data_IF_202762520993
#
_entry.id   IF_202762520993
#
_cell.length_a   1.000
_cell.length_b   1.000
_cell.length_c   1.000
_cell.angle_alpha   90.00
_cell.angle_beta   90.00
_cell.angle_gamma   90.00
#
_symmetry.space_group_name_H-M   'P 1'
#
loop_
_entity.id
_entity.type
_entity.pdbx_description
1 polymer ?
#
# COMPACT_ATOMS: atom_id res chain seq x y z
N UNK A 1 -16.31 -23.15 -25.93
CA UNK A 1 -16.67 -23.49 -24.46
C UNK A 1 -17.90 -22.11 -24.65
N UNK A 2 -19.19 -22.61 -24.43
CA UNK A 2 -20.21 -21.51 -24.30
C UNK A 2 -20.07 -20.48 -23.52
N UNK A 3 -19.94 -19.72 -23.76
CA UNK A 3 -19.51 -18.16 -22.83
C UNK A 3 -21.19 -17.72 -22.06
N UNK A 4 -22.04 -18.10 -22.40
CA UNK A 4 -23.33 -17.77 -21.45
C UNK A 4 -23.08 -19.10 -20.17
N UNK A 5 -22.69 -19.97 -20.20
CA UNK A 5 -21.95 -21.10 -19.19
C UNK A 5 -20.81 -20.14 -18.88
N UNK A 6 -20.06 -19.71 -19.09
CA UNK A 6 -18.62 -19.05 -18.31
C UNK A 6 -19.79 -18.08 -17.66
N UNK A 7 -20.37 -17.34 -18.00
CA UNK A 7 -20.75 -15.68 -17.18
C UNK A 7 -21.92 -16.46 -15.69
N UNK A 8 -22.94 -17.21 -16.20
CA UNK A 8 -23.04 -18.05 -14.73
C UNK A 8 -22.75 -18.68 -13.94
N UNK A 9 -21.23 -19.10 -14.16
CA UNK A 9 -20.29 -20.17 -13.38
C UNK A 9 -19.35 -19.00 -12.91
N UNK A 10 -18.97 -17.58 -13.10
CA UNK A 10 -18.51 -16.45 -12.78
C UNK A 10 -19.38 -16.10 -11.53
N UNK A 11 -20.53 -15.84 -12.15
CA UNK A 11 -22.20 -15.46 -11.00
C UNK A 11 -21.66 -16.11 -9.82
N UNK A 12 -21.71 -17.51 -9.89
CA UNK A 12 -21.87 -18.19 -8.69
C UNK A 12 -20.82 -18.34 -8.09
N UNK A 13 -19.61 -18.06 -9.03
CA UNK A 13 -18.21 -18.14 -7.92
C UNK A 13 -18.26 -16.57 -7.25
N UNK A 14 -18.72 -15.27 -7.97
CA UNK A 14 -18.78 -14.07 -7.24
C UNK A 14 -19.61 -14.03 -6.24
N UNK A 15 -20.87 -14.64 -6.42
CA UNK A 15 -22.32 -14.57 -4.99
C UNK A 15 -21.50 -15.71 -3.63
N UNK A 16 -20.46 -16.86 -3.89
CA UNK A 16 -19.84 -17.48 -2.96
C UNK A 16 -19.13 -16.58 -2.44
N UNK A 17 -18.03 -15.93 -3.39
CA UNK A 17 -17.01 -14.75 -2.88
C UNK A 17 -17.33 -14.07 -2.09
N UNK A 18 -18.68 -13.45 -2.43
CA UNK A 18 -19.73 -11.78 -1.30
C UNK A 18 -20.30 -12.50 -0.22
N UNK A 19 -20.43 -13.92 0.03
CA UNK A 19 -21.37 -14.55 1.26
C UNK A 19 -19.78 -14.46 1.96
N UNK A 20 -18.86 -15.42 1.69
CA UNK A 20 -17.63 -15.44 2.13
C UNK A 20 -17.44 -14.02 2.69
N UNK A 21 -17.73 -12.93 1.64
CA UNK A 21 -17.11 -11.45 2.50
C UNK A 21 -17.84 -10.74 3.62
N UNK A 22 -18.90 -11.03 3.25
CA UNK A 22 -20.31 -10.53 4.30
C UNK A 22 -19.98 -11.35 6.11
N UNK A 23 -19.65 -12.77 5.34
CA UNK A 23 -19.20 -13.46 6.68
C UNK A 23 -17.51 -12.70 7.30
N UNK A 24 -17.09 -12.42 7.16
CA UNK A 24 -15.72 -11.88 7.58
C UNK A 24 -15.97 -10.55 7.72
N UNK A 25 -16.64 -9.49 7.21
CA UNK A 25 -17.29 -8.29 8.08
C UNK A 25 -17.96 -8.22 9.47
N UNK A 26 -19.10 -9.75 8.94
CA UNK A 26 -19.65 -9.71 10.51
C UNK A 26 -18.92 -10.55 11.89
N UNK A 27 -17.83 -11.23 11.06
CA UNK A 27 -16.63 -11.06 11.98
C UNK A 27 -15.85 -10.29 13.22
N UNK A 28 -15.89 -8.91 12.49
CA UNK A 28 -15.26 -7.62 12.32
C UNK A 28 -15.97 -7.24 13.41
N UNK A 29 -17.48 -7.53 13.94
CA UNK A 29 -18.07 -7.29 15.08
C UNK A 29 -17.58 -7.94 16.22
N UNK A 30 -16.95 -8.19 16.23
CA UNK A 30 -16.45 -8.81 17.50
C UNK A 30 -15.15 -7.92 18.27
N UNK A 31 -14.61 -6.76 17.10
CA UNK A 31 -13.08 -6.10 17.35
C UNK A 31 -13.51 -4.52 17.62
N UNK A 32 -14.33 -4.62 16.58
CA UNK A 32 -14.54 -2.61 15.65
C UNK A 32 -16.13 -2.63 16.16
N UNK A 33 -16.33 -1.11 16.05
CA UNK A 33 -17.68 -0.78 16.67
C UNK A 33 -18.64 -0.73 15.51
N UNK A 34 -20.35 -1.01 16.19
CA UNK A 34 -21.07 -1.20 15.52
C UNK A 34 -21.42 -0.60 14.34
N UNK A 35 -20.95 0.71 14.32
CA UNK A 35 -21.46 1.53 13.23
C UNK A 35 -19.64 1.52 11.71
N UNK A 36 -19.00 1.14 12.45
CA UNK A 36 -17.70 0.88 10.97
C UNK A 36 -18.17 -0.22 10.73
N UNK A 37 -18.81 -1.19 11.29
CA UNK A 37 -19.02 -2.41 10.50
C UNK A 37 -20.33 -2.28 9.74
N UNK A 38 -21.08 -1.81 10.08
CA UNK A 38 -22.55 -1.14 9.18
C UNK A 38 -22.58 -0.59 7.65
N UNK A 39 -21.62 0.72 8.12
CA UNK A 39 -20.67 1.50 7.18
C UNK A 39 -19.65 0.85 6.00
N UNK A 40 -18.82 -0.53 6.35
CA UNK A 40 -18.25 -1.06 5.63
C UNK A 40 -18.88 -1.92 5.02
N UNK A 41 -19.96 -2.74 5.53
CA UNK A 41 -20.99 -3.31 5.10
C UNK A 41 -22.03 -2.93 3.98
N UNK A 42 -22.45 -1.46 3.98
CA UNK A 42 -22.86 -0.77 3.53
C UNK A 42 -21.93 -0.25 1.90
N UNK A 43 -21.24 0.18 1.96
CA UNK A 43 -20.16 0.20 1.19
C UNK A 43 -19.84 -0.84 0.09
N UNK A 44 -19.52 -2.21 0.68
CA UNK A 44 -19.64 -3.41 0.06
C UNK A 44 -20.67 -3.35 -0.78
N UNK A 45 -21.80 -3.47 -0.25
CA UNK A 45 -22.88 -3.43 -1.01
C UNK A 45 -23.39 -2.88 -1.85
N UNK A 46 -22.83 -1.10 -1.43
CA UNK A 46 -23.26 -0.32 -3.06
C UNK A 46 -21.91 -0.85 -4.36
N UNK A 47 -20.73 -0.83 -4.06
CA UNK A 47 -19.85 -1.79 -4.66
C UNK A 47 -20.29 -2.64 -5.51
N UNK A 48 -21.13 -3.92 -4.72
CA UNK A 48 -21.52 -4.89 -5.17
C UNK A 48 -22.59 -4.67 -6.55
N UNK A 49 -23.80 -3.96 -6.16
CA UNK A 49 -25.10 -3.32 -6.66
C UNK A 49 -24.24 -2.85 -7.84
N UNK A 50 -23.14 -2.25 -7.99
CA UNK A 50 -22.24 -1.33 -9.02
C UNK A 50 -22.02 -2.56 -10.00
N UNK A 51 -21.37 -3.08 -9.39
CA UNK A 51 -21.10 -4.37 -10.04
C UNK A 51 -21.57 -5.74 -11.14
N UNK A 52 -22.88 -5.73 -10.72
CA UNK A 52 -23.70 -6.52 -10.65
C UNK A 52 -24.63 -5.66 -11.40
N UNK A 53 -25.09 -4.13 -11.90
CA UNK A 53 -25.47 -3.72 -12.92
C UNK A 53 -24.81 -3.38 -13.91
N UNK A 54 -23.55 -3.22 -13.85
CA UNK A 54 -22.45 -3.69 -15.11
C UNK A 54 -22.40 -5.22 -15.69
N UNK A 55 -22.37 -5.92 -14.77
CA UNK A 55 -22.76 -7.81 -15.50
C UNK A 55 -24.15 -7.76 -15.92
N UNK A 56 -25.31 -7.24 -15.63
CA UNK A 56 -26.62 -7.25 -16.27
C UNK A 56 -26.34 -6.21 -17.24
N UNK A 57 -25.86 -5.23 -17.86
CA UNK A 57 -25.74 -4.42 -18.79
C UNK A 57 -25.02 -4.92 -20.12
N UNK A 58 -23.89 -6.35 -19.26
CA UNK A 58 -23.49 -6.77 -20.27
C UNK A 58 -24.04 -7.94 -21.16
N UNK A 59 -24.91 -8.21 -20.16
CA UNK A 59 -26.18 -9.60 -20.41
C UNK A 59 -26.92 -9.30 -20.79
N UNK A 60 -27.24 -7.73 -21.16
CA UNK A 60 -28.25 -7.45 -21.96
C UNK A 60 -28.06 -7.42 -23.33
N UNK A 61 -26.90 -6.68 -23.71
CA UNK A 61 -25.66 -6.28 -24.55
C UNK A 61 -25.99 -7.99 -25.32
N UNK A 62 -25.66 -8.85 -24.43
CA UNK A 62 -25.39 -10.29 -25.38
C UNK A 62 -26.92 -11.10 -25.60
N UNK A 63 -28.21 -10.93 -24.51
CA UNK A 63 -29.29 -11.18 -25.07
C UNK A 63 -29.56 -10.03 -26.75
N UNK A 64 -29.71 -8.67 -26.86
CA UNK A 64 -29.74 -8.32 -27.89
C UNK A 64 -29.01 -8.81 -29.22
N UNK A 65 -27.42 -9.46 -28.90
CA UNK A 65 -26.92 -10.06 -30.21
C UNK A 65 -27.23 -11.32 -30.35
N UNK A 66 -27.57 -11.94 -29.74
CA UNK A 66 -28.14 -13.44 -29.90
C UNK A 66 -30.07 -13.27 -30.69
N UNK A 67 -30.68 -12.23 -30.30
CA UNK A 67 -32.24 -12.07 -30.50
C UNK A 67 -32.22 -11.31 -31.87
N UNK A 68 -30.77 -10.60 -32.21
CA UNK A 68 -31.64 -9.79 -33.95
C UNK A 68 -31.53 -10.51 -35.28
N UNK A 69 -31.72 -11.97 -35.08
CA UNK A 69 -31.88 -13.05 -35.85
C UNK A 69 -34.00 -13.45 -35.78
N UNK A 70 -34.76 -11.94 -36.25
CA UNK A 70 -36.10 -11.78 -36.51
C UNK A 70 -36.61 -10.76 -36.99
N UNK A 71 -36.73 -10.78 -38.28
CA UNK A 71 -37.54 -9.30 -39.48
C UNK A 71 -38.82 -8.96 -38.46
N UNK A 72 -38.65 -8.00 -37.72
CA UNK A 72 -39.59 -6.64 -37.96
C UNK A 72 -39.69 -6.05 -39.25
N UNK A 73 -40.13 -5.71 -40.36
CA UNK A 73 -40.08 -4.68 -41.22
C UNK A 73 -40.69 -3.31 -40.64
N UNK A 74 -39.86 -1.95 -40.86
CA UNK A 74 -40.36 -0.84 -40.77
C UNK A 74 -39.68 0.03 -40.74
N UNK A 75 -38.99 0.67 -42.12
CA UNK A 75 -38.76 2.33 -42.17
C UNK A 75 -37.07 2.10 -41.24
N UNK A 76 -36.18 2.50 -41.92
CA UNK A 76 -34.48 2.91 -41.78
C UNK A 76 -33.55 2.41 -42.00
N UNK A 77 -33.60 2.87 -43.75
CA UNK A 77 -32.13 2.10 -44.33
C UNK A 77 -31.18 2.55 -44.73
N UNK A 78 -30.75 3.46 -43.81
CA UNK A 78 -29.30 4.44 -43.61
C UNK A 78 -28.45 4.03 -42.44
N UNK A 79 -29.03 3.62 -41.20
CA UNK A 79 -27.86 3.25 -40.19
C UNK A 79 -26.81 2.11 -40.13
N UNK A 80 -27.01 0.78 -41.00
CA UNK A 80 -26.10 -0.39 -41.08
C UNK A 80 -24.77 -0.06 -42.10
N UNK A 81 -25.57 0.77 -43.23
CA UNK A 81 -24.08 1.08 -44.39
C UNK A 81 -23.26 2.59 -43.84
N UNK A 82 -23.98 2.93 -42.81
CA UNK A 82 -22.68 4.30 -42.29
C UNK A 82 -21.95 3.49 -41.20
N UNK A 83 -22.37 2.48 -40.26
CA UNK A 83 -21.45 2.22 -39.26
C UNK A 83 -20.29 1.27 -40.24
N UNK A 84 -20.49 0.21 -40.98
CA UNK A 84 -19.92 -0.44 -41.62
C UNK A 84 -18.31 0.67 -42.44
N UNK A 85 -18.80 1.26 -42.99
CA UNK A 85 -18.11 2.75 -43.80
C UNK A 85 -17.29 3.48 -42.58
N UNK A 86 -17.81 4.32 -41.53
CA UNK A 86 -17.03 4.58 -40.23
C UNK A 86 -16.12 3.72 -40.07
N UNK A 87 -16.57 2.19 -39.48
CA UNK A 87 -15.31 1.50 -38.63
C UNK A 87 -14.31 1.14 -39.79
N UNK A 88 -14.42 1.20 -41.04
CA UNK A 88 -13.24 1.12 -42.25
C UNK A 88 -12.57 2.48 -42.13
N UNK A 89 -12.73 3.53 -42.12
CA UNK A 89 -12.02 4.90 -41.92
C UNK A 89 -11.24 5.06 -41.10
N UNK A 90 -12.33 4.53 -39.75
CA UNK A 90 -11.61 4.37 -38.33
C UNK A 90 -10.19 3.07 -38.51
N UNK A 91 -10.57 2.02 -38.68
CA UNK A 91 -9.19 1.32 -39.53
C UNK A 91 -7.99 1.77 -39.97
N UNK A 92 -8.28 2.50 -40.84
CA UNK A 92 -7.53 3.13 -41.90
C UNK A 92 -6.64 4.37 -41.36
N UNK A 93 -7.22 4.66 -40.68
CA UNK A 93 -6.41 6.02 -39.53
C UNK A 93 -5.94 5.59 -38.43
N UNK A 94 -6.30 4.14 -37.77
CA UNK A 94 -5.28 3.41 -36.68
C UNK A 94 -3.98 2.76 -37.66
N UNK A 95 -4.27 2.02 -38.74
CA UNK A 95 -2.94 1.94 -39.02
C UNK A 95 -2.29 2.74 -39.80
N UNK A 96 -2.78 3.74 -40.12
CA UNK A 96 -2.01 4.93 -40.41
C UNK A 96 -1.29 5.72 -39.12
N UNK A 97 -1.75 5.47 -37.99
CA UNK A 97 -1.36 6.01 -36.77
C UNK A 97 -0.28 4.89 -36.17
N UNK A 98 -0.41 3.78 -36.21
CA UNK A 98 0.28 2.95 -35.91
C UNK A 98 2.10 2.56 -36.81
N UNK A 99 1.53 3.11 -38.22
CA UNK A 99 2.93 3.07 -38.99
C UNK A 99 3.63 4.21 -39.19
N UNK A 100 2.99 5.28 -38.74
CA UNK A 100 3.99 6.71 -37.83
C UNK A 100 4.42 6.16 -36.68
N UNK A 101 3.86 5.59 -36.01
CA UNK A 101 4.63 5.05 -35.05
C UNK A 101 5.99 3.87 -34.99
N UNK A 102 5.42 3.09 -35.76
CA UNK A 102 6.61 1.83 -36.37
C UNK A 102 7.80 3.13 -37.06
N UNK A 103 7.69 3.91 -37.50
CA UNK A 103 8.28 5.01 -38.07
C UNK A 103 9.40 5.85 -36.92
N UNK A 104 8.51 5.50 -35.97
CA UNK A 104 8.78 6.73 -34.63
C UNK A 104 8.36 8.08 -34.52
N UNK A 105 7.77 8.15 -35.59
CA UNK A 105 6.91 9.51 -35.96
C UNK A 105 5.87 10.02 -34.98
N UNK A 106 6.44 9.88 -33.60
CA UNK A 106 5.31 10.52 -32.23
C UNK A 106 4.36 11.39 -32.75
N UNK A 107 4.81 12.70 -33.43
CA UNK A 107 4.55 13.54 -33.31
C UNK A 107 3.39 13.45 -34.23
N UNK A 108 3.59 13.27 -35.85
CA UNK A 108 2.48 12.55 -36.34
C UNK A 108 1.57 11.78 -36.02
N UNK A 109 1.75 10.46 -35.83
CA UNK A 109 1.25 9.57 -35.15
C UNK A 109 -0.04 10.31 -33.61
N UNK A 110 0.21 10.67 -33.18
CA UNK A 110 -0.76 11.70 -32.24
C UNK A 110 -1.19 12.37 -32.62
N UNK A 111 -0.96 13.23 -33.71
CA UNK A 111 -2.01 14.00 -34.21
C UNK A 111 -2.65 13.41 -35.01
N UNK A 112 -2.72 12.03 -35.78
CA UNK A 112 -3.81 11.61 -36.50
C UNK A 112 -4.83 10.52 -35.38
N UNK A 113 -3.70 10.29 -33.90
CA UNK A 113 -5.18 10.09 -32.99
C UNK A 113 -6.06 11.11 -32.23
N UNK A 114 -5.33 12.46 -32.35
CA UNK A 114 -6.40 13.41 -31.18
C UNK A 114 -7.31 14.07 -32.72
N UNK A 115 -7.08 14.02 -34.16
CA UNK A 115 -7.54 15.11 -34.69
C UNK A 115 -8.23 13.95 -35.72
N UNK A 116 -8.26 12.95 -36.08
CA UNK A 116 -8.85 12.18 -37.38
C UNK A 116 -9.51 10.87 -36.42
N UNK A 117 -8.73 10.49 -35.14
CA UNK A 117 -9.50 9.48 -34.06
C UNK A 117 -10.34 10.03 -32.74
N UNK A 118 -9.94 11.46 -32.79
CA UNK A 118 -10.80 12.32 -31.78
C UNK A 118 -10.42 11.08 -30.33
N UNK A 119 -9.51 10.27 -30.52
CA UNK A 119 -8.52 9.58 -28.92
C UNK A 119 -7.67 10.74 -28.85
N UNK A 120 -8.06 11.55 -27.60
CA UNK A 120 -6.90 12.52 -26.99
C UNK A 120 -6.05 11.65 -26.11
N UNK A 121 -6.80 11.03 -25.41
CA UNK A 121 -5.45 9.61 -24.67
C UNK A 121 -4.63 9.19 -25.45
N UNK A 122 -5.01 8.13 -26.15
CA UNK A 122 -4.24 7.60 -26.96
C UNK A 122 -2.76 8.66 -28.06
N UNK A 123 -3.23 10.02 -28.19
CA UNK A 123 -2.55 10.62 -29.04
C UNK A 123 -1.86 11.66 -28.00
N UNK A 124 -2.41 11.97 -26.26
CA UNK A 124 -1.38 11.94 -25.45
C UNK A 124 -0.37 11.19 -24.98
N UNK A 125 -0.40 9.87 -25.32
CA UNK A 125 0.15 8.44 -24.82
C UNK A 125 1.24 8.01 -25.50
N UNK A 126 1.18 8.11 -26.74
CA UNK A 126 1.57 8.43 -27.86
C UNK A 126 2.86 9.43 -27.76
N UNK A 127 2.50 10.40 -27.73
CA UNK A 127 3.36 11.65 -27.26
C UNK A 127 4.40 11.47 -26.22
N UNK A 128 3.57 10.79 -25.11
CA UNK A 128 5.13 10.23 -24.28
C UNK A 128 5.74 9.29 -24.04
N UNK A 129 5.33 8.29 -24.90
CA UNK A 129 5.75 7.32 -25.16
C UNK A 129 7.45 7.52 -26.47
N UNK A 130 6.96 8.87 -26.93
CA UNK A 130 7.90 9.34 -27.92
C UNK A 130 8.92 10.21 -27.60
N UNK A 131 8.79 10.35 -26.06
CA UNK A 131 9.65 11.50 -25.05
C UNK A 131 8.96 12.92 -25.00
N UNK A 132 8.16 13.67 -26.19
CA UNK A 132 6.98 14.66 -25.99
C UNK A 132 6.42 14.72 -24.66
N UNK A 133 7.29 14.83 -23.37
CA UNK A 133 6.27 14.64 -22.16
C UNK A 133 5.75 16.39 -22.45
N UNK A 134 6.13 17.40 -22.41
CA UNK A 134 5.49 18.85 -22.73
C UNK A 134 4.23 19.00 -23.18
N UNK A 135 4.17 18.66 -24.31
CA UNK A 135 3.49 18.36 -25.12
C UNK A 135 2.19 17.61 -24.57
N UNK A 136 2.59 16.33 -24.08
CA UNK A 136 1.88 15.19 -23.80
C UNK A 136 0.94 16.40 -22.41
N UNK A 137 1.86 16.30 -21.43
CA UNK A 137 1.14 17.04 -20.41
C UNK A 137 0.14 18.23 -20.68
N UNK A 138 0.45 18.71 -21.79
CA UNK A 138 -0.45 19.87 -22.46
C UNK A 138 -2.21 19.27 -22.03
N UNK A 139 -2.17 18.01 -23.05
CA UNK A 139 -2.90 17.19 -23.98
C UNK A 139 -3.86 16.94 -22.07
N UNK A 140 -2.99 15.94 -21.80
CA UNK A 140 -3.00 15.56 -20.74
C UNK A 140 -4.68 16.50 -19.47
N UNK A 141 -3.53 17.74 -19.26
CA UNK A 141 -4.31 18.74 -18.26
C UNK A 141 -5.70 19.04 -18.76
N UNK A 142 -5.50 20.25 -20.47
CA UNK A 142 -6.88 20.52 -21.21
C UNK A 142 -7.81 19.87 -21.89
N UNK A 143 -7.45 18.68 -22.71
CA UNK A 143 -8.01 18.00 -22.59
C UNK A 143 -8.62 17.21 -21.97
N UNK A 144 -7.85 16.52 -20.99
CA UNK A 144 -8.39 14.77 -20.42
C UNK A 144 -8.49 15.19 -19.23
N UNK A 145 -8.39 16.89 -18.67
CA UNK A 145 -8.69 17.42 -17.51
C UNK A 145 -7.97 16.21 -16.37
N UNK A 146 -6.65 15.09 -17.12
CA UNK A 146 -5.55 14.37 -15.53
C UNK A 146 -5.05 15.28 -15.33
N UNK A 147 -4.80 16.12 -13.82
CA UNK A 147 -3.47 16.84 -13.69
C UNK A 147 -2.53 15.66 -12.81
N UNK A 148 -3.57 14.23 -12.88
CA UNK A 148 -2.11 12.92 -12.57
C UNK A 148 -1.31 13.08 -13.92
N UNK A 149 -1.91 12.63 -14.64
CA UNK A 149 -0.81 12.39 -15.70
C UNK A 149 -0.01 13.38 -16.56
N UNK A 150 -0.54 14.87 -15.96
CA UNK A 150 -0.05 15.98 -16.38
C UNK A 150 1.21 16.27 -15.90
N UNK A 151 1.14 16.17 -14.22
CA UNK A 151 1.97 16.30 -13.17
C UNK A 151 3.28 15.42 -13.49
N UNK A 152 3.06 13.72 -13.68
CA UNK A 152 4.00 12.87 -14.13
C UNK A 152 4.61 13.29 -15.48
N UNK A 153 3.92 13.74 -16.77
CA UNK A 153 4.68 14.48 -17.93
C UNK A 153 5.57 15.70 -17.21
N UNK A 154 4.80 16.66 -16.86
CA UNK A 154 6.07 17.72 -16.56
C UNK A 154 7.11 17.33 -15.72
N UNK A 155 6.76 16.56 -14.53
CA UNK A 155 8.27 15.96 -13.90
C UNK A 155 9.11 14.99 -14.73
N UNK A 156 8.67 14.37 -15.82
CA UNK A 156 9.82 13.49 -16.93
C UNK A 156 10.21 14.49 -17.84
N UNK A 157 9.62 15.67 -18.15
CA UNK A 157 10.23 17.21 -18.77
C UNK A 157 10.95 18.36 -18.06
N UNK A 158 11.61 17.67 -16.96
CA UNK A 158 11.94 18.39 -15.85
C UNK A 158 11.47 20.05 -15.43
N UNK A 159 10.19 19.97 -15.91
CA UNK A 159 9.34 21.41 -15.45
C UNK A 159 8.98 21.23 -14.29
N UNK A 160 9.68 20.75 -13.21
CA UNK A 160 9.46 20.82 -11.85
C UNK A 160 8.77 21.58 -11.47
N UNK A 161 8.76 23.08 -11.22
CA UNK A 161 7.94 24.01 -11.07
C UNK A 161 5.99 23.53 -11.37
N UNK A 162 6.02 23.64 -12.75
CA UNK A 162 4.32 22.97 -13.40
C UNK A 162 4.11 21.73 -12.39
N UNK A 163 5.51 21.07 -12.18
CA UNK A 163 4.66 19.73 -11.68
C UNK A 163 4.14 19.89 -10.32
N UNK A 164 5.06 20.50 -9.21
CA UNK A 164 5.04 21.21 -8.10
C UNK A 164 3.31 22.02 -7.89
N UNK A 165 3.24 22.32 -9.01
CA UNK A 165 1.96 22.75 -8.48
C UNK A 165 0.63 22.29 -8.37
N UNK A 166 0.91 21.42 -9.84
CA UNK A 166 0.11 19.96 -9.84
C UNK A 166 -0.27 19.17 -8.72
N UNK A 167 0.83 18.64 -8.58
CA UNK A 167 1.03 18.10 -6.79
C UNK A 167 0.91 18.35 -5.75
N UNK A 168 1.35 19.79 -6.01
CA UNK A 168 0.11 20.62 -4.50
C UNK A 168 -1.52 20.28 -4.71
N UNK A 169 -2.23 20.96 -5.84
CA UNK A 169 -3.33 20.34 -6.16
C UNK A 169 -3.92 19.15 -5.99
N UNK A 170 -2.90 18.43 -6.21
CA UNK A 170 -3.19 16.42 -5.82
C UNK A 170 -3.27 15.60 -4.47
N UNK A 171 -2.91 17.16 -3.61
CA UNK A 171 -2.27 16.71 -1.98
C UNK A 171 -1.22 15.80 -1.67
N UNK A 172 -0.44 15.48 -2.50
CA UNK A 172 0.74 14.65 -3.06
C UNK A 172 1.70 15.17 -2.28
N UNK A 173 1.81 15.59 -1.02
CA UNK A 173 2.95 16.54 -0.44
C UNK A 173 4.16 15.84 -0.12
N UNK A 174 4.50 14.50 -0.24
CA UNK A 174 5.66 13.92 -0.47
C UNK A 174 6.36 13.77 -1.83
N UNK A 175 5.23 14.10 -2.88
CA UNK A 175 5.87 14.05 -4.00
C UNK A 175 6.61 15.41 -4.59
N UNK A 176 5.79 16.35 -3.54
CA UNK A 176 5.93 18.30 -3.50
C UNK A 176 7.15 18.39 -3.01
N UNK A 177 7.64 17.74 -1.88
CA UNK A 177 8.83 17.58 -1.27
C UNK A 177 10.03 17.40 -2.14
N UNK A 178 9.66 15.74 -2.85
CA UNK A 178 10.90 15.50 -3.52
C UNK A 178 11.20 16.46 -4.87
N UNK A 179 9.96 17.10 -5.63
CA UNK A 179 10.66 18.11 -6.13
C UNK A 179 11.13 19.41 -5.95
N UNK A 180 10.93 19.31 -5.50
CA UNK A 180 11.74 20.64 -4.14
C UNK A 180 13.14 20.49 -4.02
N UNK A 181 13.55 19.28 -3.52
CA UNK A 181 15.16 18.90 -3.71
C UNK A 181 15.79 19.15 -5.05
N UNK A 182 14.81 18.60 -6.07
CA UNK A 182 15.23 18.46 -7.74
C UNK A 182 15.53 19.78 -8.14
N UNK A 183 14.75 21.15 -7.27
CA UNK A 183 14.96 22.16 -8.12
C UNK A 183 15.96 23.24 -6.78
N UNK A 184 16.66 22.37 -5.54
CA UNK A 184 17.58 22.60 -5.02
C UNK A 184 16.83 23.53 -3.65
N UNK A 185 15.51 23.55 -3.55
CA UNK A 185 14.58 24.26 -2.48
C UNK A 185 14.65 22.96 -1.27
N UNK A 186 15.59 23.03 -0.47
CA UNK A 186 15.74 22.41 0.49
C UNK A 186 14.42 23.17 1.57
N UNK A 187 14.11 24.25 1.88
CA UNK A 187 13.55 24.56 2.92
C UNK A 187 11.95 24.19 2.81
N UNK A 188 11.52 24.49 1.34
CA UNK A 188 10.22 23.85 1.23
C UNK A 188 10.16 22.54 1.02
N UNK A 189 11.12 21.44 0.67
CA UNK A 189 11.18 19.88 1.04
C UNK A 189 11.01 20.12 1.69
N UNK A 190 11.64 20.17 3.09
CA UNK A 190 11.80 20.47 4.34
C UNK A 190 9.99 20.30 5.21
N UNK A 191 9.40 21.55 4.91
CA UNK A 191 8.22 21.99 5.21
C UNK A 191 7.02 21.05 4.42
N UNK A 192 6.92 20.55 2.92
CA UNK A 192 6.23 19.49 2.88
C UNK A 192 7.15 18.34 3.41
N UNK A 193 7.72 17.83 3.54
CA UNK A 193 8.27 16.37 4.36
C UNK A 193 7.91 16.45 5.67
N UNK A 194 7.70 17.57 6.31
CA UNK A 194 7.17 17.98 7.71
C UNK A 194 5.65 17.50 7.82
N UNK A 195 4.51 18.07 6.50
CA UNK A 195 3.45 18.01 6.19
C UNK A 195 2.86 16.07 6.86
N UNK A 196 4.00 15.67 5.57
CA UNK A 196 3.71 13.88 5.67
C UNK A 196 3.75 13.49 6.85
N UNK A 197 5.23 13.93 7.57
CA UNK A 197 5.20 13.45 8.84
C UNK A 197 4.09 13.59 9.88
N UNK A 198 3.57 14.89 9.83
CA UNK A 198 2.73 15.28 10.95
C UNK A 198 0.91 13.83 10.05
N UNK A 199 1.09 13.73 8.96
CA UNK A 199 -0.39 13.12 8.15
C UNK A 199 0.08 11.52 9.18
N UNK A 200 1.57 11.03 8.92
CA UNK A 200 1.64 9.77 9.40
C UNK A 200 1.83 9.72 10.45
N UNK A 201 2.28 10.63 11.90
CA UNK A 201 2.20 10.50 13.13
C UNK A 201 0.85 10.78 13.84
N UNK A 202 -0.41 11.18 12.88
CA UNK A 202 -1.78 11.44 13.21
C UNK A 202 -2.35 10.33 12.92
N UNK A 203 -2.19 9.66 12.29
CA UNK A 203 -2.84 8.04 11.51
C UNK A 203 -2.03 6.86 12.57
N UNK A 204 -1.04 7.29 13.24
CA UNK A 204 -0.19 5.98 14.40
C UNK A 204 1.19 5.40 13.57
N UNK A 205 1.52 5.75 12.61
CA UNK A 205 2.35 5.14 11.17
C UNK A 205 3.85 5.67 11.80
N UNK A 206 3.94 5.40 13.15
CA UNK A 206 5.52 6.33 13.70
C UNK A 206 6.55 5.94 12.85
N UNK A 207 7.15 4.67 12.58
CA UNK A 207 7.86 4.07 11.54
C UNK A 207 7.97 4.84 10.21
N UNK A 208 6.87 4.97 9.28
CA UNK A 208 6.67 5.74 8.23
C UNK A 208 7.15 7.27 8.32
N UNK A 209 6.74 7.65 9.17
CA UNK A 209 7.17 9.53 9.75
C UNK A 209 8.74 9.34 10.08
N UNK A 210 9.50 8.32 10.98
CA UNK A 210 10.72 7.97 11.05
C UNK A 210 11.54 8.30 9.79
N UNK A 211 11.21 7.51 9.06
CA UNK A 211 11.80 7.25 7.45
C UNK A 211 12.11 8.41 6.44
N UNK A 212 10.96 9.24 6.81
CA UNK A 212 10.49 10.59 6.31
C UNK A 212 12.27 11.73 6.47
N UNK A 213 11.93 11.56 8.07
CA UNK A 213 13.03 12.27 8.92
C UNK A 213 14.54 11.80 8.74
N UNK A 214 14.68 10.41 8.46
CA UNK A 214 16.17 9.77 8.25
C UNK A 214 16.16 9.99 6.72
N UNK A 215 15.72 9.77 5.76
CA UNK A 215 15.96 9.25 4.31
C UNK A 215 15.42 10.79 3.44
N UNK A 216 14.94 11.41 3.95
CA UNK A 216 14.00 12.66 2.97
C UNK A 216 14.24 13.83 3.56
N UNK A 217 15.02 14.21 4.87
CA UNK A 217 15.14 15.16 5.44
C UNK A 217 16.24 15.10 6.26
N UNK A 218 17.07 14.10 6.72
CA UNK A 218 18.75 13.65 6.55
C UNK A 218 18.77 14.02 7.82
N UNK A 219 17.73 13.72 9.20
CA UNK A 219 17.79 14.44 10.35
C UNK A 219 17.44 12.67 11.02
N UNK A 220 18.53 12.58 11.43
CA UNK A 220 18.54 10.76 12.13
C UNK A 220 18.50 10.60 13.36
N UNK A 221 18.74 11.67 14.01
CA UNK A 221 18.00 11.78 15.45
C UNK A 221 16.45 12.26 15.71
N UNK A 222 16.30 13.22 14.69
CA UNK A 222 14.45 13.71 15.06
C UNK A 222 13.56 11.94 14.61
N UNK A 223 14.61 11.31 13.61
CA UNK A 223 13.97 9.84 13.38
C UNK A 223 13.55 8.81 14.53
N UNK A 224 14.92 9.11 15.74
CA UNK A 224 15.19 8.02 16.66
C UNK A 224 14.50 8.78 17.81
N UNK A 225 13.92 9.92 17.81
CA UNK A 225 12.93 11.05 18.84
C UNK A 225 11.23 9.88 18.62
N UNK A 226 11.26 10.40 17.19
CA UNK A 226 9.90 9.65 16.38
C UNK A 226 9.78 7.81 16.91
N UNK A 227 10.22 7.42 16.76
CA UNK A 227 10.70 5.94 16.92
C UNK A 227 9.97 5.69 18.89
N UNK A 228 11.40 6.43 19.36
CA UNK A 228 11.34 6.44 21.00
C UNK A 228 9.55 6.68 21.47
N UNK A 229 9.01 8.26 20.75
CA UNK A 229 7.73 8.27 21.24
C UNK A 229 6.92 7.26 20.32
N UNK A 230 6.77 6.47 19.33
CA UNK A 230 5.99 5.65 19.31
C UNK A 230 5.79 4.52 19.87
N UNK A 231 7.00 4.13 20.29
CA UNK A 231 7.08 2.62 21.61
C UNK A 231 6.70 3.48 22.59
N UNK A 232 6.94 4.53 23.29
CA UNK A 232 6.36 5.52 24.74
C UNK A 232 4.81 5.54 24.82
N UNK A 233 4.38 5.48 23.80
CA UNK A 233 2.77 5.99 23.25
C UNK A 233 2.13 4.69 23.14
N UNK A 234 2.94 3.52 22.67
CA UNK A 234 2.29 1.92 22.39
C UNK A 234 1.60 1.89 20.97
N UNK A 235 2.12 3.19 19.90
CA UNK A 235 1.70 3.23 18.73
C UNK A 235 3.10 2.40 17.48
N UNK A 236 2.32 0.92 17.30
CA UNK A 236 3.23 0.20 17.07
C UNK A 236 4.28 -0.29 17.69
N UNK A 237 4.51 -0.43 19.35
CA UNK A 237 5.33 -0.30 20.08
C UNK A 237 6.40 -1.37 19.68
N UNK A 238 5.85 -2.56 19.40
CA UNK A 238 7.29 -3.46 18.53
C UNK A 238 8.20 -3.39 17.57
N UNK A 239 7.72 -2.32 16.69
CA UNK A 239 8.08 -1.84 14.91
C UNK A 239 8.52 -0.79 15.74
N UNK A 240 8.88 0.20 16.54
CA UNK A 240 9.07 1.20 16.56
C UNK A 240 10.41 1.42 17.80
N UNK A 241 10.28 0.42 18.90
CA UNK A 241 11.38 -0.22 19.48
C UNK A 241 12.63 -1.01 18.60
N UNK A 242 11.79 -1.60 17.62
CA UNK A 242 12.91 -2.80 16.61
C UNK A 242 13.85 -1.93 15.83
N UNK A 243 13.16 -0.68 15.06
CA UNK A 243 13.77 0.15 14.56
C UNK A 243 14.41 1.09 15.33
N UNK A 244 14.05 1.42 16.58
CA UNK A 244 15.05 2.53 17.29
C UNK A 244 16.34 1.71 17.94
N UNK A 245 16.41 0.72 17.78
CA UNK A 245 17.88 -0.34 18.27
C UNK A 245 18.66 -0.82 16.65
N UNK A 246 17.56 -0.93 15.64
CA UNK A 246 18.27 -1.02 14.67
C UNK A 246 18.61 0.26 13.92
N UNK A 247 18.85 1.11 14.13
CA UNK A 247 19.22 2.57 13.74
C UNK A 247 20.76 2.86 14.86
N UNK A 248 20.72 1.85 15.85
CA UNK A 248 22.36 2.44 16.63
C UNK A 248 23.16 1.24 16.32
N UNK A 249 24.16 1.76 15.48
CA UNK A 249 24.96 1.04 14.70
C UNK A 249 26.54 1.09 15.89
N UNK A 250 26.47 1.33 16.77
CA UNK A 250 27.68 1.40 17.54
C UNK A 250 27.19 0.40 18.81
N UNK A 251 27.60 -0.61 19.10
CA UNK A 251 27.23 -1.88 19.78
C UNK A 251 27.20 -1.54 21.24
N UNK A 252 28.22 -0.78 21.99
CA UNK A 252 28.73 0.05 22.95
C UNK A 252 27.22 0.52 23.21
N UNK A 253 27.05 1.77 22.59
CA UNK A 253 25.58 2.82 22.89
C UNK A 253 24.68 1.59 22.50
N UNK A 254 24.29 0.93 21.92
CA UNK A 254 23.00 0.46 21.78
C UNK A 254 22.90 -0.34 23.07
N UNK A 255 24.11 -0.69 23.44
CA UNK A 255 23.75 -2.04 24.58
C UNK A 255 23.79 -0.82 25.94
N UNK A 256 23.92 0.20 26.51
CA UNK A 256 23.38 1.31 27.13
C UNK A 256 22.16 1.78 26.87
N UNK A 257 21.60 1.90 25.75
CA UNK A 257 20.49 2.30 25.39
C UNK A 257 19.47 1.20 25.47
N UNK A 258 19.56 -0.14 25.45
CA UNK A 258 19.39 -1.03 25.94
C UNK A 258 18.91 -0.97 27.39
N UNK A 259 19.98 -0.84 28.12
CA UNK A 259 19.68 -1.10 29.86
C UNK A 259 18.89 0.22 30.24
N UNK A 260 19.43 1.20 29.60
CA UNK A 260 19.10 2.49 30.12
C UNK A 260 17.06 3.21 29.64
N UNK A 261 16.69 2.08 28.86
CA UNK A 261 15.16 2.21 27.67
C UNK A 261 14.71 0.89 29.32
N UNK A 262 14.98 0.16 29.13
CA UNK A 262 14.47 -1.17 29.64
C UNK A 262 14.70 -0.77 31.43
N UNK A 263 15.03 0.17 31.90
CA UNK A 263 14.73 0.79 33.66
C UNK A 263 13.48 1.18 33.87
N UNK A 264 13.25 2.59 32.41
CA UNK A 264 12.04 3.04 32.15
C UNK A 264 10.77 1.75 32.13
N UNK A 265 11.08 0.62 31.10
CA UNK A 265 9.97 -0.14 30.81
C UNK A 265 8.93 -0.56 31.87
N UNK A 266 7.54 -0.16 31.30
CA UNK A 266 6.32 -0.28 32.77
C UNK A 266 6.13 -1.85 32.15
N UNK A 267 5.99 -2.60 32.95
CA UNK A 267 5.63 -4.02 33.38
C UNK A 267 4.70 -4.63 32.60
N UNK A 268 4.00 -3.82 31.30
CA UNK A 268 2.53 -4.14 30.86
C UNK A 268 3.23 -4.36 29.70
N UNK A 269 4.44 -3.41 28.82
CA UNK A 269 5.62 -3.46 28.05
C UNK A 269 6.26 -4.43 27.84
N UNK A 270 6.86 -4.94 28.89
CA UNK A 270 8.35 -5.82 29.34
C UNK A 270 8.14 -7.21 27.80
N UNK A 271 6.68 -7.44 27.66
CA UNK A 271 6.87 -8.81 26.87
C UNK A 271 7.04 -8.14 25.46
N UNK A 272 6.63 -7.39 24.67
CA UNK A 272 7.21 -6.29 23.60
C UNK A 272 8.53 -6.47 23.37
N UNK A 273 9.25 -5.84 24.56
CA UNK A 273 10.84 -5.23 24.99
C UNK A 273 11.12 -7.11 25.02
N UNK A 274 10.85 -7.56 25.41
CA UNK A 274 11.49 -9.30 25.21
C UNK A 274 11.35 -9.34 23.56
N UNK A 275 10.46 -9.24 23.12
CA UNK A 275 10.59 -9.62 21.79
C UNK A 275 11.35 -8.87 21.22
N UNK A 276 11.63 -7.52 20.81
CA UNK A 276 12.84 -6.64 20.73
C UNK A 276 13.96 -7.18 20.99
N UNK A 277 14.39 -7.96 21.62
CA UNK A 277 15.94 -8.62 22.62
C UNK A 277 16.06 -9.67 21.54
N UNK A 278 14.88 -10.22 21.06
CA UNK A 278 15.48 -11.83 20.72
C UNK A 278 16.48 -11.54 19.17
N UNK A 279 15.85 -9.92 18.73
CA UNK A 279 16.82 -9.88 17.35
C UNK A 279 18.09 -9.24 17.79
N UNK A 280 17.91 -8.25 19.00
CA UNK A 280 19.48 -7.57 19.23
C UNK A 280 20.54 -8.61 20.09
N UNK A 281 20.11 -9.68 20.27
CA UNK A 281 20.69 -10.82 20.71
C UNK A 281 21.25 -11.75 19.93
N UNK A 282 20.67 -11.94 18.66
CA UNK A 282 21.57 -12.47 17.46
C UNK A 282 22.45 -11.29 16.79
N UNK A 283 22.75 -10.17 16.97
CA UNK A 283 23.43 -9.29 16.46
C UNK A 283 25.03 -9.36 16.99
N UNK A 284 25.17 -9.26 17.97
CA UNK A 284 26.47 -9.24 18.53
C UNK A 284 26.60 -10.01 19.58
N UNK A 285 28.00 -10.56 19.90
CA UNK A 285 28.26 -11.58 20.76
C UNK A 285 28.37 -10.68 22.35
N UNK A 286 29.18 -9.22 22.16
CA UNK A 286 29.05 -8.14 23.08
C UNK A 286 27.56 -8.18 23.91
N UNK A 287 26.50 -8.32 23.16
CA UNK A 287 24.91 -7.92 23.32
C UNK A 287 24.73 -9.15 23.98
N UNK A 288 24.75 -10.34 24.18
CA UNK A 288 24.30 -11.46 24.39
C UNK A 288 24.05 -11.35 26.39
N UNK A 289 25.53 -10.99 26.53
CA UNK A 289 25.28 -10.96 27.88
C UNK A 289 24.25 -9.94 28.54
N UNK A 290 24.58 -8.50 27.97
CA UNK A 290 23.40 -7.91 28.74
C UNK A 290 21.75 -8.10 28.33
N UNK A 291 21.67 -8.54 26.85
CA UNK A 291 20.05 -8.62 26.40
C UNK A 291 19.78 -10.58 26.91
N UNK A 292 20.37 -11.51 27.48
CA UNK A 292 19.74 -12.26 28.35
C UNK A 292 19.76 -12.31 29.62
N UNK A 293 20.29 -11.53 30.58
CA UNK A 293 20.18 -10.56 31.46
C UNK A 293 18.62 -10.14 31.91
N UNK A 294 18.42 -8.89 31.22
CA UNK A 294 17.08 -9.08 31.05
C UNK A 294 16.06 -9.29 30.57
N UNK A 295 16.32 -10.28 29.50
CA UNK A 295 15.33 -11.66 29.55
C UNK A 295 15.12 -12.56 30.61
N UNK A 296 15.81 -12.85 31.24
CA UNK A 296 15.82 -13.75 32.75
C UNK A 296 14.50 -13.08 33.50
N UNK A 297 15.12 -11.30 33.60
CA UNK A 297 14.49 -10.38 35.05
C UNK A 297 12.77 -10.59 34.44
N UNK A 298 12.48 -10.27 33.15
CA UNK A 298 11.33 -10.08 32.14
C UNK A 298 10.43 -11.39 32.27
N UNK A 299 11.17 -12.70 32.50
CA UNK A 299 10.68 -14.16 31.94
C UNK A 299 9.81 -14.54 34.15
N UNK A 300 11.12 -13.97 34.82
CA UNK A 300 11.33 -14.23 36.28
C UNK A 300 9.84 -13.52 36.71
N UNK A 301 9.85 -12.38 36.02
CA UNK A 301 8.54 -11.66 36.76
C UNK A 301 7.07 -11.90 36.03
N UNK A 302 7.60 -12.61 34.69
CA UNK A 302 5.85 -13.16 34.24
C UNK A 302 5.48 -14.44 34.33
N UNK A 303 6.62 -14.68 34.40
CA UNK A 303 6.30 -16.48 34.62
C UNK A 303 5.02 -17.33 35.55
N UNK A 304 4.48 -16.60 36.62
CA UNK A 304 3.84 -16.64 37.59
C UNK A 304 2.25 -16.23 36.98
N UNK A 305 2.22 -15.30 36.33
CA UNK A 305 0.99 -15.03 35.30
C UNK A 305 0.79 -15.47 34.31
N UNK A 306 2.14 -15.69 33.40
CA UNK A 306 2.02 -16.00 31.93
C UNK A 306 3.15 -17.39 31.31
N UNK A 307 2.67 -18.79 32.43
CA UNK A 307 3.63 -19.65 32.46
C UNK A 307 4.31 -20.00 30.60
N UNK A 308 3.38 -19.63 30.20
CA UNK A 308 4.65 -20.07 28.53
C UNK A 308 5.28 -18.86 28.28
N UNK A 309 6.15 -17.80 28.94
CA UNK A 309 7.00 -17.13 28.70
C UNK A 309 8.36 -18.16 28.75
N UNK A 310 8.92 -18.83 29.56
CA UNK A 310 9.57 -19.79 29.88
C UNK A 310 10.44 -20.09 28.43
N UNK A 311 9.57 -20.36 27.30
CA UNK A 311 9.46 -21.17 26.05
C UNK A 311 10.27 -20.19 25.50
N UNK A 312 10.79 -18.78 25.99
CA UNK A 312 11.19 -17.60 25.82
C UNK A 312 12.64 -17.89 25.50
N UNK A 313 13.27 -18.17 27.00
CA UNK A 313 14.13 -19.00 27.33
C UNK A 313 15.04 -19.79 26.21
N UNK A 314 14.65 -19.95 25.69
CA UNK A 314 15.53 -21.24 24.44
C UNK A 314 16.35 -20.05 22.97
N UNK A 315 15.48 -19.19 23.41
CA UNK A 315 15.89 -17.53 21.91
C UNK A 315 17.23 -16.78 22.62
N UNK A 316 17.32 -17.10 24.07
CA UNK A 316 18.62 -16.34 24.27
C UNK A 316 19.84 -17.35 25.12
N UNK A 317 19.50 -18.73 25.01
CA UNK A 317 20.36 -20.02 25.37
C UNK A 317 20.29 -20.88 24.02
N UNK A 318 20.33 -20.55 23.50
CA UNK A 318 20.63 -21.83 22.01
C UNK A 318 21.29 -22.61 21.94
N UNK A 319 22.35 -22.67 22.95
CA UNK A 319 23.66 -23.68 23.19
C UNK A 319 23.46 -24.67 24.12
N UNK A 320 22.17 -24.96 24.80
CA UNK A 320 22.37 -25.03 26.47
C UNK A 320 20.83 -26.14 26.37
N UNK A 321 21.21 -27.32 25.90
CA UNK A 321 20.63 -28.83 26.41
C UNK A 321 20.10 -28.53 27.42
N UNK A 322 20.24 -28.19 28.89
CA UNK A 322 19.57 -28.38 29.51
C UNK A 322 18.64 -27.18 30.30
N UNK A 323 18.86 -26.00 29.40
CA UNK A 323 17.96 -25.34 29.68
C UNK A 323 16.90 -25.86 28.89
N UNK A 324 16.83 -26.72 27.90
CA UNK A 324 15.92 -26.62 27.32
C UNK A 324 15.04 -27.93 27.61
N UNK A 325 15.89 -28.72 28.37
CA UNK A 325 15.01 -29.98 29.13
C UNK A 325 14.71 -29.35 30.12
N UNK A 326 14.62 -28.39 30.87
CA UNK A 326 14.13 -28.10 32.25
C UNK A 326 12.81 -27.39 31.65
N UNK A 327 12.80 -26.34 30.68
CA UNK A 327 11.22 -25.62 30.35
C UNK A 327 10.21 -26.51 29.90
N UNK A 328 10.85 -27.63 29.04
CA UNK A 328 9.67 -29.20 28.56
C UNK A 328 9.73 -29.63 30.03
N UNK A 329 10.26 -29.80 31.09
CA UNK A 329 9.92 -30.41 32.38
C UNK A 329 8.99 -29.25 33.18
N UNK A 330 8.87 -28.16 33.46
CA UNK A 330 8.43 -26.88 33.33
C UNK A 330 6.88 -27.29 33.05
N UNK A 331 6.65 -26.99 31.83
CA UNK A 331 5.41 -27.22 31.16
C UNK A 331 4.91 -28.46 31.44
N UNK A 332 5.63 -29.61 31.25
CA UNK A 332 4.81 -31.19 31.64
C UNK A 332 4.25 -31.00 33.28
N UNK A 333 5.12 -30.35 33.95
CA UNK A 333 5.20 -30.28 35.89
C UNK A 333 3.33 -29.54 35.90
N UNK A 334 3.83 -28.02 35.14
CA UNK A 334 2.38 -27.51 35.39
C UNK A 334 1.10 -27.70 35.13
N UNK A 335 1.06 -28.51 34.07
CA UNK A 335 -0.29 -29.42 32.96
C UNK A 335 -0.63 -30.93 33.91
N UNK A 336 0.35 -31.20 35.03
CA UNK A 336 -0.20 -32.22 35.57
C UNK A 336 -1.16 -31.34 36.74
N UNK A 337 -0.39 -30.42 37.36
CA UNK A 337 -0.98 -29.79 38.26
C UNK A 337 -2.55 -28.99 37.71
N UNK A 338 -2.77 -28.61 36.57
CA UNK A 338 -4.32 -28.60 36.60
C UNK A 338 -4.88 -29.23 36.09
N UNK A 339 -4.79 -30.57 35.98
CA UNK A 339 -5.32 -31.46 36.00
C UNK A 339 -6.18 -32.64 36.76
N UNK A 340 -5.74 -32.66 37.47
CA UNK A 340 -6.37 -32.49 39.68
C UNK A 340 -7.14 -31.17 39.74
#
# INVERSE_FOLDING_TARGET
MNRQKFIDKFLRCLLILAVLKIIGIFAQLFHQSFWSVVGTLFLFLIIAFIVFFVIIGLKDKEKDAKNSGRKASGGGGTFYLENSLFDRIRSKYEELAQKYVDEKDYLKAAKVYMNLLQDNYRGAKTLEDGGFYNEAAVIYLKKLKNKSEAASCYEKAKQYRKAIDLYKELEQKEKVGDLYIEIHDIKNAHAYYQMVVDDYVNNNQMVKASLIYRKKMETPEAAQQILLKGWEENKDAFNCLNNYFANIFDVKKLENEIQNLYKKTPSDKKNIYLEALKYEFKKDEKLQSTTRNIAYEIIAEKVNTHSEIVNELKHFNPKDEIILKDISRFKTGRNKMFRN
#
